data_IF_726339654754
#
_entry.id   IF_726339654754
#
_cell.length_a   1.000
_cell.length_b   1.000
_cell.length_c   1.000
_cell.angle_alpha   90.00
_cell.angle_beta   90.00
_cell.angle_gamma   90.00
#
_symmetry.space_group_name_H-M   'P 1'
#
loop_
_entity.id
_entity.type
_entity.pdbx_description
1 polymer ?
#
# COMPACT_ATOMS: atom_id res chain seq x y z
N UNK A 1 -31.00 2.25 -14.11
CA UNK A 1 -29.83 2.41 -13.46
C UNK A 1 -29.15 1.18 -12.48
N UNK A 2 -28.68 0.49 -11.96
CA UNK A 2 -28.40 -0.70 -11.59
C UNK A 2 -27.86 -0.28 -10.15
N UNK A 3 -28.11 -1.18 -8.80
CA UNK A 3 -27.38 -0.66 -7.93
C UNK A 3 -25.54 -1.06 -7.82
N UNK A 4 -24.64 0.16 -8.37
CA UNK A 4 -23.31 0.03 -8.39
C UNK A 4 -22.95 -0.73 -7.09
N UNK A 5 -21.94 -1.72 -7.87
CA UNK A 5 -21.03 -2.92 -7.00
C UNK A 5 -20.76 -2.25 -5.84
N UNK A 6 -20.86 -3.14 -4.83
CA UNK A 6 -20.71 -2.28 -3.03
C UNK A 6 -19.02 -2.37 -3.36
N UNK A 7 -18.71 -1.08 -2.63
CA UNK A 7 -17.39 -0.50 -2.36
C UNK A 7 -16.93 -1.20 -1.49
N UNK A 8 -15.63 -1.30 -2.02
CA UNK A 8 -14.29 -2.30 -0.53
C UNK A 8 -15.07 -1.53 0.52
N UNK A 9 -14.93 -2.86 1.40
CA UNK A 9 -14.96 -1.89 2.59
C UNK A 9 -13.21 -1.28 3.11
N UNK A 10 -13.58 -0.34 4.43
CA UNK A 10 -12.52 0.16 4.74
C UNK A 10 -11.44 -1.06 5.47
N UNK A 11 -10.21 -0.98 4.89
CA UNK A 11 -8.98 -2.11 4.85
C UNK A 11 -7.87 -1.52 5.44
N UNK A 12 -6.66 -2.44 5.91
CA UNK A 12 -5.43 -2.48 5.99
C UNK A 12 -5.20 -3.31 4.72
N UNK A 13 -4.32 -3.33 4.02
CA UNK A 13 -4.05 -3.74 2.28
C UNK A 13 -2.50 -4.02 2.35
N UNK A 14 -1.81 -4.68 1.38
CA UNK A 14 -0.45 -4.30 0.92
C UNK A 14 -0.59 -4.43 -0.92
N UNK A 15 0.54 -3.91 -1.18
CA UNK A 15 0.98 -3.69 -2.71
C UNK A 15 2.50 -4.43 -2.67
N UNK A 16 2.55 -5.68 -3.99
CA UNK A 16 4.21 -6.15 -3.97
C UNK A 16 4.38 -5.38 -5.27
N UNK A 17 5.84 -5.02 -5.17
CA UNK A 17 7.06 -4.82 -6.18
C UNK A 17 7.23 -6.03 -7.16
N UNK A 18 7.02 -6.08 -8.43
CA UNK A 18 7.02 -6.75 -8.99
C UNK A 18 8.47 -7.41 -9.52
N UNK A 19 9.51 -6.62 -8.86
CA UNK A 19 11.10 -6.70 -8.81
C UNK A 19 11.56 -7.08 -8.18
N UNK A 20 11.44 -6.79 -6.57
CA UNK A 20 11.98 -6.69 -5.74
C UNK A 20 11.04 -7.13 -4.82
N UNK A 21 11.72 -8.99 -4.04
CA UNK A 21 11.22 -9.49 -3.07
C UNK A 21 10.87 -8.34 -1.18
N UNK A 22 11.40 -7.53 -1.54
CA UNK A 22 11.24 -7.15 -0.39
C UNK A 22 10.60 -5.21 -0.37
N UNK A 23 10.05 -5.51 -1.38
CA UNK A 23 9.68 -4.07 -2.01
C UNK A 23 8.15 -4.04 -1.65
N UNK A 24 7.39 -4.76 -0.55
CA UNK A 24 5.90 -4.90 0.04
C UNK A 24 5.83 -3.43 0.65
N UNK A 25 4.21 -3.22 0.02
CA UNK A 25 4.27 -1.80 0.85
C UNK A 25 2.71 -2.11 1.30
N UNK A 26 2.90 -1.62 2.74
CA UNK A 26 1.60 -1.69 3.48
C UNK A 26 0.80 -0.44 3.57
N UNK A 27 -0.45 -0.54 3.45
CA UNK A 27 -1.12 0.81 3.79
C UNK A 27 -2.43 0.83 3.92
N UNK A 28 -3.19 1.88 4.71
CA UNK A 28 -5.07 1.79 5.36
C UNK A 28 -5.47 2.26 4.52
N UNK A 29 -6.50 2.63 4.01
CA UNK A 29 -7.87 3.10 3.47
C UNK A 29 -9.01 3.27 4.03
N UNK A 30 -9.95 4.39 3.97
CA UNK A 30 -11.20 4.31 4.76
C UNK A 30 -12.49 4.70 3.23
N UNK A 31 -11.45 4.40 2.50
CA UNK A 31 -12.24 4.68 1.03
C UNK A 31 -11.95 2.89 -0.10
N UNK A 32 -12.44 2.97 -0.87
CA UNK A 32 -12.58 1.18 -1.21
C UNK A 32 -10.89 1.60 -1.94
N UNK A 33 -10.40 -0.09 -1.70
CA UNK A 33 -8.88 0.21 -2.75
C UNK A 33 -8.58 0.27 -3.75
N UNK A 34 -9.72 0.27 -4.57
CA UNK A 34 -9.73 0.42 -6.11
C UNK A 34 -9.33 1.99 -6.13
N UNK A 35 -10.14 3.07 -5.38
CA UNK A 35 -9.94 4.61 -5.15
C UNK A 35 -8.87 5.17 -4.88
N UNK A 36 -7.78 3.99 -3.65
CA UNK A 36 -6.55 4.36 -2.98
C UNK A 36 -5.51 3.85 -3.82
N UNK A 37 -5.64 2.73 -4.82
CA UNK A 37 -4.52 2.71 -5.97
C UNK A 37 -5.11 3.42 -7.25
N UNK A 38 -5.73 4.45 -7.13
CA UNK A 38 -6.04 5.40 -8.23
C UNK A 38 -5.01 6.14 -7.76
N UNK A 39 -5.34 6.85 -6.31
CA UNK A 39 -4.72 7.66 -5.56
C UNK A 39 -2.65 7.93 -5.93
N UNK A 40 -2.45 6.48 -5.41
CA UNK A 40 -1.02 5.97 -5.35
C UNK A 40 -0.40 6.40 -7.01
N UNK A 41 -1.39 5.66 -8.00
CA UNK A 41 -0.67 5.96 -9.77
C UNK A 41 -0.97 7.45 -9.44
N UNK A 42 -1.44 8.08 -9.11
CA UNK A 42 -1.61 9.64 -9.41
C UNK A 42 -0.15 10.38 -8.32
N UNK A 43 -0.36 9.66 -7.15
CA UNK A 43 1.01 10.33 -6.55
C UNK A 43 2.49 10.04 -7.41
N UNK A 44 2.66 8.68 -8.12
CA UNK A 44 3.68 8.43 -8.87
C UNK A 44 4.08 9.33 -9.69
N UNK A 45 2.51 9.83 -10.72
CA UNK A 45 2.51 10.33 -12.30
C UNK A 45 3.12 11.87 -11.54
N UNK A 46 2.41 12.32 -10.40
CA UNK A 46 2.78 13.68 -9.90
C UNK A 46 4.20 13.99 -9.20
N UNK A 47 4.68 12.69 -8.92
CA UNK A 47 6.01 12.95 -8.51
C UNK A 47 5.74 13.42 -7.22
N UNK A 48 4.72 12.83 -5.98
CA UNK A 48 4.66 13.47 -4.58
C UNK A 48 5.58 12.79 -4.24
N UNK A 49 6.67 13.56 -3.66
CA UNK A 49 8.12 12.49 -2.31
C UNK A 49 7.21 12.35 -1.33
N UNK A 50 5.99 12.94 -0.71
CA UNK A 50 5.32 12.03 0.01
C UNK A 50 5.15 10.68 0.37
N UNK A 51 4.84 10.04 -0.92
CA UNK A 51 4.54 8.78 -1.21
C UNK A 51 5.59 7.68 -1.39
N UNK A 52 6.11 6.93 -0.48
CA UNK A 52 6.90 5.85 -0.22
C UNK A 52 6.64 5.07 -1.75
N UNK A 53 5.70 5.23 -2.43
CA UNK A 53 5.61 4.11 -3.80
C UNK A 53 6.20 4.95 -4.38
N UNK A 54 6.37 6.13 -4.82
CA UNK A 54 6.85 6.85 -5.56
C UNK A 54 8.49 6.90 -5.83
N UNK A 55 8.33 7.16 -3.82
CA UNK A 55 10.02 7.50 -3.67
C UNK A 55 10.60 6.03 -3.93
N UNK A 56 9.91 4.92 -3.73
CA UNK A 56 10.81 3.75 -4.32
C UNK A 56 10.90 3.46 -5.55
N UNK A 57 9.85 4.03 -6.31
CA UNK A 57 10.29 3.49 -8.17
C UNK A 57 10.65 4.60 -8.59
N UNK A 58 10.81 6.08 -8.26
CA UNK A 58 12.38 6.80 -8.14
C UNK A 58 14.05 6.09 -8.16
N UNK A 59 13.98 5.75 -6.42
CA UNK A 59 14.70 5.16 -5.96
C UNK A 59 15.32 3.82 -6.76
N UNK A 60 15.00 3.16 -7.60
CA UNK A 60 14.62 1.67 -8.17
C UNK A 60 14.32 1.90 -9.57
N UNK A 61 14.79 2.54 -10.44
CA UNK A 61 14.76 2.32 -12.22
C UNK A 61 13.89 1.11 -12.33
N UNK A 62 12.70 1.12 -12.96
CA UNK A 62 12.03 0.30 -13.90
C UNK A 62 11.22 -0.49 -12.47
N UNK A 63 11.39 -0.54 -11.28
CA UNK A 63 10.69 -0.97 -10.48
C UNK A 63 9.25 -0.91 -10.67
N UNK A 64 8.20 -1.61 -10.15
CA UNK A 64 6.56 -1.24 -10.62
C UNK A 64 6.02 -2.30 -9.43
N UNK A 65 4.76 -1.58 -9.09
CA UNK A 65 3.91 -2.37 -8.02
C UNK A 65 2.82 -3.49 -8.57
N UNK A 66 2.09 -4.28 -8.34
CA UNK A 66 1.18 -4.97 -8.97
C UNK A 66 -0.42 -4.90 -8.11
N UNK A 67 -0.63 -3.35 -8.67
CA UNK A 67 -1.97 -2.80 -8.26
C UNK A 67 -3.12 -3.92 -8.40
N UNK A 68 -3.04 -5.20 -9.54
CA UNK A 68 -3.99 -5.65 -9.84
C UNK A 68 -4.21 -7.23 -8.29
N UNK A 69 -3.11 -7.48 -8.49
CA UNK A 69 -2.28 -8.11 -6.99
C UNK A 69 -2.69 -7.47 -6.15
N UNK A 70 -3.41 -5.89 -5.58
CA UNK A 70 -3.44 -5.73 -4.04
C UNK A 70 -4.52 -6.81 -2.90
N UNK A 71 -3.46 -6.60 -2.02
CA UNK A 71 -4.37 -7.91 -0.79
C UNK A 71 -5.01 -7.10 -0.02
N UNK A 72 -6.37 -7.33 0.41
CA UNK A 72 -6.57 -6.86 1.61
C UNK A 72 -6.18 -7.74 3.16
N UNK A 73 -5.75 -7.00 3.40
CA UNK A 73 -5.04 -7.67 4.98
C UNK A 73 -5.62 -8.16 6.00
N UNK A 74 -6.50 -7.06 6.48
CA UNK A 74 -7.42 -6.77 7.63
C UNK A 74 -8.40 -5.50 7.08
N UNK A 75 -9.96 -6.14 7.44
CA UNK A 75 -11.11 -5.24 7.22
C UNK A 75 -11.31 -4.57 8.48
N UNK A 76 -11.62 -3.02 8.53
CA UNK A 76 -11.92 -2.55 10.03
C UNK A 76 -12.52 -1.62 9.77
N UNK A 77 -14.15 -1.18 9.73
CA UNK A 77 -14.44 0.40 9.72
C UNK A 77 -14.25 1.26 10.87
N UNK A 78 -13.21 1.05 11.85
CA UNK A 78 -12.32 1.67 12.61
C UNK A 78 -10.54 1.87 12.33
N UNK A 79 -10.67 3.28 12.58
CA UNK A 79 -9.51 3.97 11.80
C UNK A 79 -8.36 3.46 12.84
N UNK A 80 -8.83 3.40 13.90
CA UNK A 80 -7.28 3.35 14.65
C UNK A 80 -6.86 1.80 14.96
N UNK A 81 -8.03 1.26 14.80
CA UNK A 81 -7.58 -0.64 14.23
C UNK A 81 -6.78 -0.73 13.05
N UNK A 82 -7.08 0.07 11.95
CA UNK A 82 -6.16 -0.29 10.59
C UNK A 82 -4.95 0.58 11.00
N UNK A 83 -5.37 1.72 11.59
CA UNK A 83 -3.65 2.71 12.01
C UNK A 83 -2.30 1.22 12.72
N UNK A 84 -2.99 0.84 14.01
CA UNK A 84 -2.71 -0.29 14.25
C UNK A 84 -1.89 -1.67 13.93
N UNK A 85 -2.85 -2.16 12.91
CA UNK A 85 -2.39 -3.19 12.07
C UNK A 85 -1.52 -2.93 11.21
N UNK A 86 -1.54 -1.60 10.49
CA UNK A 86 -0.61 -1.15 9.57
C UNK A 86 1.11 -0.94 10.22
N UNK A 87 1.03 -0.32 11.37
CA UNK A 87 2.28 -0.01 12.31
C UNK A 87 2.24 -1.47 12.31
N UNK A 88 2.06 -2.57 12.40
CA UNK A 88 2.29 -3.69 13.31
C UNK A 88 3.29 -4.72 11.93
N UNK A 89 2.29 -4.24 11.09
CA UNK A 89 2.83 -5.04 9.56
C UNK A 89 4.20 -4.20 8.64
N UNK A 90 3.97 -3.14 9.32
CA UNK A 90 5.52 -2.46 8.58
C UNK A 90 6.60 -2.71 9.28
N UNK A 91 6.34 -2.65 10.84
CA UNK A 91 7.31 -3.06 11.94
C UNK A 91 7.80 -4.42 12.13
N UNK A 92 6.65 -5.39 11.66
CA UNK A 92 7.28 -7.09 11.17
C UNK A 92 7.89 -7.12 9.82
N UNK A 93 7.43 -6.44 8.83
CA UNK A 93 8.13 -6.26 7.77
C UNK A 93 9.06 -5.65 7.28
N UNK A 94 9.51 -4.65 7.85
CA UNK A 94 10.69 -3.89 7.89
C UNK A 94 11.71 -5.01 8.46
N UNK A 95 12.51 -5.87 7.32
CA UNK A 95 13.87 -6.46 7.72
C UNK A 95 14.22 -5.97 8.68
N UNK A 96 14.83 -5.90 10.33
CA UNK A 96 15.58 -5.44 10.66
C UNK A 96 16.98 -4.78 10.13
N UNK A 97 17.02 -3.59 9.59
CA UNK A 97 18.09 -2.72 9.11
C UNK A 97 19.21 -2.62 10.10
N UNK A 98 19.23 -4.03 11.24
CA UNK A 98 20.43 -4.50 11.55
C UNK A 98 21.22 -5.56 11.37
N UNK A 99 21.73 -5.86 10.52
CA UNK A 99 22.98 -6.31 10.66
C UNK A 99 24.42 -5.50 10.68
N UNK A 100 24.98 -5.85 11.40
CA UNK A 100 25.85 -5.62 11.55
C UNK A 100 26.83 -3.83 11.74
N UNK A 101 27.35 -3.86 13.07
CA UNK A 101 28.59 -3.20 13.33
C UNK A 101 29.18 -3.69 14.68
#
# INVERSE_FOLDING_TARGET
TGPGAPADPPCSYMDECKLCPEGVYFGQTGKSLKARNKQHRKNITDADELSALFCHMRDNPGHSYDWEGSRMVFKSFNESKRKVVESALIATNTQLQFETW
#
